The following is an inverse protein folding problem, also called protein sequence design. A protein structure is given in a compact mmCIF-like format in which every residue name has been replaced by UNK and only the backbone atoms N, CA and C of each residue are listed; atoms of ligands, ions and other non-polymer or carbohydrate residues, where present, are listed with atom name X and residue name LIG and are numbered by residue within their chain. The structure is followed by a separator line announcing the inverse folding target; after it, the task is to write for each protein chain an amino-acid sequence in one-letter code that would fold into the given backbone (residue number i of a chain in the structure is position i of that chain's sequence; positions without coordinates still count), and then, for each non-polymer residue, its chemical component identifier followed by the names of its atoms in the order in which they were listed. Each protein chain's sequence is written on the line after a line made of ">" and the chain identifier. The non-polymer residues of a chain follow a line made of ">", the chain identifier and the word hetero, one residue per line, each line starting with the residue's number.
data_IF_270290369197
#
_entry.id   IF_270290369197
#
_cell.length_a   1.000
_cell.length_b   1.000
_cell.length_c   1.000
_cell.angle_alpha   90.00
_cell.angle_beta   90.00
_cell.angle_gamma   90.00
#
_symmetry.space_group_name_H-M   'P 1'
#
loop_
_entity.id
_entity.type
_entity.pdbx_description
1 polymer ?
#
# COMPACT_ATOMS: atom_id res chain seq x y z
N UNK A 1 -11.04 -9.10 14.36
CA UNK A 1 -11.58 -8.97 12.53
C UNK A 1 -12.55 -9.38 12.16
N UNK A 2 -13.20 -9.08 11.05
CA UNK A 2 -14.51 -9.72 10.86
C UNK A 2 -14.50 -10.18 9.14
N UNK A 3 -14.98 -10.97 8.59
CA UNK A 3 -15.00 -11.36 7.14
C UNK A 3 -16.29 -11.16 6.50
N UNK A 4 -16.65 -10.44 5.76
CA UNK A 4 -18.21 -10.74 5.32
C UNK A 4 -18.25 -11.50 3.77
N UNK A 5 -19.70 -12.06 4.52
CA UNK A 5 -19.71 -13.46 3.02
C UNK A 5 -20.96 -12.77 1.94
N UNK A 6 -20.87 -13.58 1.20
CA UNK A 6 -22.64 -13.29 0.10
C UNK A 6 -22.13 -14.35 -0.78
N UNK A 7 -23.20 -14.62 -1.44
CA UNK A 7 -23.24 -15.67 -2.59
C UNK A 7 -23.59 -14.40 -4.11
N UNK A 8 -22.88 -15.03 -4.83
CA UNK A 8 -22.97 -13.83 -5.88
C UNK A 8 -22.09 -13.22 -6.15
N UNK A 9 -21.17 -12.31 -7.20
CA UNK A 9 -20.45 -11.12 -7.47
C UNK A 9 -21.33 -9.52 -6.85
N UNK A 10 -22.67 -9.70 -8.04
CA UNK A 10 -23.62 -8.94 -7.83
C UNK A 10 -24.10 -8.49 -6.51
N UNK A 11 -24.19 -9.15 -5.24
CA UNK A 11 -24.48 -8.79 -4.02
C UNK A 11 -23.96 -7.81 -3.40
N UNK A 12 -24.37 -6.65 -3.34
CA UNK A 12 -24.19 -5.47 -1.79
C UNK A 12 -24.77 -5.83 -0.28
N UNK A 13 -25.73 -6.51 -0.45
CA UNK A 13 -25.44 -7.25 1.22
C UNK A 13 -24.70 -8.03 1.08
N UNK A 14 -23.74 -7.97 2.10
CA UNK A 14 -23.36 -9.07 3.28
C UNK A 14 -23.34 -9.25 4.62
N UNK A 15 -23.02 -11.03 4.90
CA UNK A 15 -23.02 -11.16 6.16
C UNK A 15 -21.82 -10.92 6.91
N UNK A 16 -21.68 -10.74 8.27
CA UNK A 16 -20.67 -10.78 8.99
C UNK A 16 -20.35 -12.00 9.80
N UNK A 17 -18.84 -12.73 9.35
CA UNK A 17 -18.46 -13.96 10.09
C UNK A 17 -16.88 -13.36 10.87
N UNK A 18 -17.57 -13.62 12.13
CA UNK A 18 -16.39 -13.38 13.35
C UNK A 18 -16.03 -14.37 13.84
N UNK A 19 -16.24 -15.74 13.82
CA UNK A 19 -15.80 -16.75 14.52
C UNK A 19 -13.97 -17.06 14.15
N UNK A 20 -13.75 -16.46 13.15
CA UNK A 20 -12.07 -16.94 12.29
C UNK A 20 -11.64 -15.55 11.87
N UNK A 21 -10.26 -15.92 12.38
CA UNK A 21 -9.14 -14.52 11.76
C UNK A 21 -9.38 -14.60 10.00
N UNK A 22 -9.33 -13.74 9.35
CA UNK A 22 -10.19 -13.64 8.00
C UNK A 22 -8.88 -14.64 6.84
N UNK A 23 -7.86 -14.48 7.35
CA UNK A 23 -6.78 -15.52 7.21
C UNK A 23 -6.83 -17.17 7.01
N UNK A 24 -7.29 -16.73 8.56
CA UNK A 24 -7.57 -18.00 8.58
C UNK A 24 -8.92 -19.04 8.15
N UNK A 25 -9.36 -18.01 7.64
CA UNK A 25 -11.03 -18.41 7.55
C UNK A 25 -11.16 -18.49 5.47
N UNK A 26 -9.71 -17.96 5.44
CA UNK A 26 -9.40 -18.26 3.78
C UNK A 26 -8.72 -19.35 3.61
N UNK A 27 -7.64 -19.69 4.32
CA UNK A 27 -6.88 -20.73 4.41
C UNK A 27 -7.79 -22.05 4.61
N UNK A 28 -8.37 -22.01 5.35
CA UNK A 28 -9.52 -23.47 5.79
C UNK A 28 -10.73 -23.45 5.17
N UNK A 29 -10.85 -22.38 4.32
CA UNK A 29 -12.16 -22.57 3.41
C UNK A 29 -11.75 -23.60 2.22
N UNK A 30 -12.55 -24.95 2.52
CA UNK A 30 -12.94 -25.74 1.56
C UNK A 30 -13.59 -25.66 0.58
N UNK A 31 -12.41 -25.92 -1.32
CA UNK A 31 -13.21 -25.38 -2.11
C UNK A 31 -15.28 -26.03 -2.46
N UNK A 32 -15.47 -25.41 -3.18
CA UNK A 32 -17.14 -25.58 -3.55
C UNK A 32 -17.10 -25.86 -4.80
N UNK A 33 -17.74 -27.18 -5.06
CA UNK A 33 -18.27 -27.94 -6.09
C UNK A 33 -19.46 -27.24 -7.13
N UNK A 34 -18.74 -27.04 -7.89
CA UNK A 34 -20.29 -26.10 -9.33
C UNK A 34 -21.26 -27.33 -9.56
N UNK A 35 -22.35 -26.92 -8.75
CA UNK A 35 -23.16 -28.46 -9.40
C UNK A 35 -22.88 -28.90 -10.77
N UNK A 36 -23.48 -30.13 -11.37
CA UNK A 36 -23.32 -30.44 -12.58
C UNK A 36 -24.31 -29.74 -13.21
N UNK A 37 -23.81 -29.58 -14.34
CA UNK A 37 -25.27 -29.25 -15.58
C UNK A 37 -25.20 -27.64 -15.06
N UNK A 38 -25.00 -26.75 -14.00
CA UNK A 38 -24.88 -25.57 -14.08
C UNK A 38 -24.45 -24.67 -14.87
N UNK A 39 -25.06 -23.60 -15.23
CA UNK A 39 -24.52 -22.46 -15.77
C UNK A 39 -23.48 -21.82 -14.93
N UNK A 40 -22.07 -21.48 -15.76
CA UNK A 40 -21.30 -20.93 -14.91
C UNK A 40 -21.05 -19.42 -14.75
N UNK A 41 -22.06 -18.53 -15.39
CA UNK A 41 -21.86 -17.27 -15.24
C UNK A 41 -22.90 -16.95 -14.44
N UNK A 42 -24.16 -17.47 -14.32
CA UNK A 42 -25.44 -17.38 -13.67
C UNK A 42 -25.21 -18.02 -11.97
N UNK A 43 -24.26 -19.66 -12.16
CA UNK A 43 -23.68 -19.24 -10.96
C UNK A 43 -22.78 -18.56 -10.09
N UNK A 44 -21.79 -18.05 -11.20
CA UNK A 44 -20.66 -16.94 -10.02
C UNK A 44 -21.57 -15.73 -10.06
N UNK A 45 -22.91 -14.79 -10.43
CA UNK A 45 -24.02 -14.25 -10.53
C UNK A 45 -24.48 -14.47 -9.00
N UNK A 46 -24.93 -15.75 -8.99
CA UNK A 46 -25.95 -15.82 -7.60
C UNK A 46 -25.75 -16.59 -7.02
N UNK A 47 -25.05 -17.35 -6.78
CA UNK A 47 -24.71 -19.17 -5.73
C UNK A 47 -23.23 -18.46 -5.31
N UNK A 48 -22.53 -18.24 -6.07
CA UNK A 48 -21.04 -18.93 -5.91
C UNK A 48 -20.53 -17.81 -4.85
N UNK A 49 -19.57 -18.64 -3.72
CA UNK A 49 -19.15 -18.24 -2.54
C UNK A 49 -18.25 -16.67 -2.74
N UNK A 50 -18.83 -15.60 -1.67
CA UNK A 50 -17.48 -14.23 -2.50
C UNK A 50 -17.51 -14.04 -0.81
N UNK A 51 -16.12 -12.85 -0.38
CA UNK A 51 -16.32 -12.51 0.60
C UNK A 51 -15.53 -10.83 0.17
N UNK A 52 -15.49 -10.41 1.87
CA UNK A 52 -14.90 -9.14 2.09
C UNK A 52 -14.06 -8.68 3.28
N UNK A 53 -12.82 -8.57 3.13
CA UNK A 53 -12.04 -8.08 4.81
C UNK A 53 -12.07 -7.15 4.98
N UNK A 54 -12.56 -6.51 6.44
CA UNK A 54 -12.35 -5.60 7.09
C UNK A 54 -13.30 -5.07 7.81
N UNK A 55 -13.60 -3.81 7.70
CA UNK A 55 -14.91 -3.40 8.28
C UNK A 55 -15.88 -2.63 7.75
N UNK A 56 -16.97 -2.90 7.67
CA UNK A 56 -18.41 -2.52 7.11
C UNK A 56 -19.10 -1.77 7.83
N UNK A 57 -19.17 -0.33 7.70
CA UNK A 57 -20.55 0.38 8.18
C UNK A 57 -21.61 -0.16 8.68
N UNK A 58 -22.32 -0.59 10.02
CA UNK A 58 -23.54 -1.19 9.96
C UNK A 58 -24.33 -0.22 9.16
N UNK A 59 -25.93 -0.86 8.53
CA UNK A 59 -26.55 0.38 8.19
C UNK A 59 -27.60 0.70 9.89
N UNK A 60 -28.92 1.74 9.92
CA UNK A 60 -29.61 1.50 11.37
C UNK A 60 -30.10 0.49 11.37
N UNK A 61 -30.37 -0.91 10.33
CA UNK A 61 -31.24 -1.70 10.48
C UNK A 61 -30.41 -2.52 11.07
N UNK A 62 -29.18 -2.98 11.17
CA UNK A 62 -27.92 -4.06 11.22
C UNK A 62 -27.92 -4.76 10.46
N UNK A 63 -28.16 -4.24 9.00
CA UNK A 63 -27.30 -4.96 7.72
C UNK A 63 -26.25 -4.19 7.73
N UNK A 64 -25.65 -4.94 6.91
CA UNK A 64 -24.18 -4.79 6.20
C UNK A 64 -24.16 -4.40 4.56
N UNK A 65 -24.26 -3.44 4.26
CA UNK A 65 -24.01 -3.15 2.30
C UNK A 65 -22.85 -2.52 2.71
N UNK A 66 -21.86 -3.80 1.33
CA UNK A 66 -20.27 -3.04 0.75
C UNK A 66 -21.27 -1.83 -0.16
N UNK A 67 -20.17 -0.99 -0.20
CA UNK A 67 -19.71 0.03 -1.15
C UNK A 67 -18.48 0.88 -0.93
N UNK A 68 -17.78 1.92 -1.65
CA UNK A 68 -16.96 2.47 -1.24
C UNK A 68 -16.68 3.41 -0.24
N UNK A 69 -18.27 3.92 -0.03
CA UNK A 69 -18.40 4.58 1.44
C UNK A 69 -18.87 4.40 3.04
N UNK A 70 -19.51 2.61 3.32
CA UNK A 70 -19.42 2.11 3.69
C UNK A 70 -18.02 1.17 4.16
N UNK A 71 -17.32 0.76 3.39
CA UNK A 71 -16.31 0.20 3.84
C UNK A 71 -15.09 1.12 4.49
N UNK A 72 -14.70 1.26 5.62
CA UNK A 72 -13.74 1.78 6.75
C UNK A 72 -12.65 1.58 6.15
N UNK A 73 -12.06 0.17 6.30
CA UNK A 73 -10.81 -0.32 5.85
C UNK A 73 -10.95 -1.82 5.29
N UNK A 74 -9.69 -2.07 4.86
CA UNK A 74 -9.41 -3.63 4.70
C UNK A 74 -8.19 -4.34 5.15
N UNK A 75 -8.47 -5.63 5.98
CA UNK A 75 -7.53 -6.77 6.46
C UNK A 75 -7.20 -7.52 5.75
N UNK A 76 -7.27 -7.42 4.84
CA UNK A 76 -6.59 -8.66 3.68
C UNK A 76 -6.33 -8.00 2.16
N UNK A 77 -5.53 -8.73 1.74
CA UNK A 77 -4.95 -8.01 0.27
C UNK A 77 -5.49 -9.03 -0.68
N UNK A 78 -6.16 -9.04 -2.30
CA UNK A 78 -6.62 -10.10 -2.98
C UNK A 78 -6.15 -9.21 -4.39
N UNK A 79 -5.13 -10.16 -5.20
CA UNK A 79 -4.94 -9.89 -6.39
C UNK A 79 -5.23 -11.30 -7.34
N UNK A 80 -5.81 -10.86 -8.77
CA UNK A 80 -6.50 -11.54 -9.44
C UNK A 80 -5.54 -11.56 -10.49
N UNK A 81 -5.00 -12.95 -11.19
CA UNK A 81 -4.37 -13.21 -12.13
C UNK A 81 -5.00 -14.15 -12.67
N UNK A 82 -5.33 -13.38 -14.12
CA UNK A 82 -6.54 -14.16 -15.04
C UNK A 82 -5.90 -14.62 -16.37
N UNK A 83 -4.78 -14.07 -16.65
CA UNK A 83 -4.13 -13.89 -17.97
C UNK A 83 -2.65 -14.25 -17.96
N UNK A 84 -2.57 -15.37 -17.59
CA UNK A 84 -1.34 -16.16 -17.29
C UNK A 84 -1.11 -17.39 -18.82
N UNK A 85 0.32 -17.36 -18.60
CA UNK A 85 0.21 -18.63 -20.24
C UNK A 85 0.46 -19.68 -19.12
N UNK A 86 -0.04 -21.01 -20.23
CA UNK A 86 -0.27 -22.21 -19.51
C UNK A 86 1.56 -22.82 -19.16
N UNK A 87 2.45 -22.39 -19.23
CA UNK A 87 3.98 -22.54 -19.04
C UNK A 87 4.25 -21.29 -17.54
N UNK A 88 3.21 -21.22 -16.87
CA UNK A 88 3.47 -19.88 -16.06
C UNK A 88 3.42 -20.81 -14.83
N UNK A 89 4.34 -20.98 -13.94
CA UNK A 89 3.62 -21.60 -12.15
C UNK A 89 3.51 -20.61 -11.51
N UNK A 90 2.35 -19.69 -11.29
CA UNK A 90 2.55 -18.94 -10.40
C UNK A 90 2.80 -19.19 -8.99
N UNK A 91 2.34 -19.55 -8.10
CA UNK A 91 2.72 -20.75 -7.62
C UNK A 91 4.09 -20.79 -6.70
N UNK A 92 5.36 -21.21 -7.48
CA UNK A 92 6.69 -21.16 -7.53
C UNK A 92 6.75 -19.21 -7.68
N UNK A 93 6.51 -18.68 -8.84
CA UNK A 93 6.92 -17.23 -8.53
C UNK A 93 6.82 -16.47 -6.99
N UNK A 94 5.40 -16.39 -6.44
CA UNK A 94 4.95 -15.79 -5.64
C UNK A 94 5.69 -16.19 -4.57
N UNK A 95 5.89 -17.62 -4.12
CA UNK A 95 6.66 -18.57 -3.20
C UNK A 95 8.44 -17.21 -2.98
N UNK A 96 8.69 -17.09 -4.35
CA UNK A 96 10.05 -16.80 -4.42
C UNK A 96 10.12 -15.64 -3.74
N UNK A 97 9.31 -14.70 -4.66
CA UNK A 97 8.72 -13.38 -4.08
C UNK A 97 8.27 -13.02 -2.84
N UNK A 98 7.81 -13.83 -2.30
CA UNK A 98 6.54 -13.78 -0.92
C UNK A 98 7.35 -14.69 -0.02
N UNK A 99 8.21 -15.46 0.07
CA UNK A 99 8.49 -16.72 0.94
C UNK A 99 8.45 -16.51 2.65
N UNK A 100 8.76 -15.40 2.71
CA UNK A 100 8.75 -14.50 4.22
C UNK A 100 7.61 -14.26 4.99
N UNK A 101 6.69 -13.75 4.27
CA UNK A 101 5.21 -13.83 4.32
C UNK A 101 3.96 -14.61 4.11
N UNK A 102 3.06 -13.93 4.62
CA UNK A 102 1.90 -15.00 5.00
C UNK A 102 1.12 -14.67 3.68
N UNK A 103 0.49 -15.85 2.88
CA UNK A 103 -0.03 -15.86 1.64
C UNK A 103 -0.54 -16.80 1.30
N UNK A 104 -2.06 -16.84 0.56
CA UNK A 104 -2.57 -17.94 0.11
C UNK A 104 -2.66 -18.17 -1.50
N UNK A 105 -2.59 -18.69 -2.39
CA UNK A 105 -2.82 -19.15 -3.16
C UNK A 105 -3.67 -20.48 -4.02
N UNK A 106 -4.83 -20.03 -4.46
CA UNK A 106 -6.06 -20.87 -5.10
C UNK A 106 -6.18 -20.53 -6.53
N UNK A 107 -6.69 -21.69 -7.48
CA UNK A 107 -7.26 -21.66 -8.97
C UNK A 107 -8.71 -21.27 -8.30
N UNK A 108 -9.17 -19.96 -9.54
CA UNK A 108 -10.42 -19.36 -9.50
C UNK A 108 -11.42 -20.32 -10.13
N UNK A 109 -12.38 -20.41 -10.32
CA UNK A 109 -13.78 -20.75 -10.77
C UNK A 109 -13.04 -21.67 -12.24
N UNK A 110 -13.00 -20.04 -12.97
CA UNK A 110 -12.42 -20.44 -14.28
C UNK A 110 -10.82 -21.05 -14.59
N UNK A 111 -10.64 -21.31 -13.81
CA UNK A 111 -9.10 -22.05 -14.11
C UNK A 111 -9.06 -23.26 -14.63
N UNK A 112 -7.77 -22.89 -15.70
CA UNK A 112 -7.56 -24.72 -16.39
C UNK A 112 -6.11 -24.65 -16.19
N UNK A 113 -5.85 -25.74 -16.71
CA UNK A 113 -4.15 -25.83 -17.43
C UNK A 113 -3.84 -24.71 -18.52
N UNK A 114 -4.46 -24.82 -19.62
CA UNK A 114 -4.33 -24.07 -20.87
C UNK A 114 -4.57 -22.59 -20.50
N UNK A 115 -5.42 -21.99 -19.33
CA UNK A 115 -5.65 -20.94 -19.20
C UNK A 115 -5.76 -20.98 -17.21
N UNK A 116 -4.28 -20.71 -17.04
CA UNK A 116 -4.66 -20.75 -15.60
C UNK A 116 -4.90 -19.17 -14.95
N UNK A 117 -5.68 -19.83 -13.66
CA UNK A 117 -6.21 -18.36 -13.26
C UNK A 117 -6.23 -18.85 -12.12
N UNK A 118 -5.64 -17.52 -11.14
CA UNK A 118 -5.74 -17.74 -9.41
C UNK A 118 -5.61 -16.73 -9.05
N UNK A 119 -6.03 -16.73 -7.44
CA UNK A 119 -6.09 -15.65 -7.23
C UNK A 119 -5.14 -15.80 -5.90
N UNK A 120 -4.53 -14.58 -5.26
CA UNK A 120 -3.31 -14.10 -4.52
C UNK A 120 -3.98 -13.90 -3.20
N UNK A 121 -4.13 -14.20 -2.37
CA UNK A 121 -4.25 -13.37 -0.60
C UNK A 121 -2.98 -13.36 0.27
N UNK A 122 -2.96 -12.04 0.33
CA UNK A 122 -1.71 -11.97 1.31
C UNK A 122 -2.59 -11.33 2.65
N UNK A 123 -1.78 -11.51 3.59
CA UNK A 123 -1.96 -11.30 5.11
C UNK A 123 -1.49 -9.55 5.36
N UNK A 124 -1.73 -8.80 5.47
CA UNK A 124 -1.42 -7.27 5.53
C UNK A 124 -0.74 -7.70 7.34
N UNK A 125 0.22 -6.43 7.96
CA UNK A 125 0.35 -6.28 9.51
C UNK A 125 -0.65 -5.51 10.15
N UNK A 126 -1.32 -4.50 9.23
CA UNK A 126 -2.49 -3.69 9.84
C UNK A 126 -4.05 -3.37 8.47
N UNK A 127 -4.50 -2.61 9.36
CA UNK A 127 -5.59 -2.00 7.85
C UNK A 127 -5.08 -1.21 7.24
N UNK A 128 -5.61 -1.26 6.13
CA UNK A 128 -5.52 -0.14 5.03
C UNK A 128 -6.46 0.24 4.96
N UNK A 129 -6.29 1.89 4.02
CA UNK A 129 -7.02 2.19 3.91
C UNK A 129 -7.18 1.96 2.26
N UNK A 130 -8.35 2.86 1.59
CA UNK A 130 -8.16 2.19 -0.26
C UNK A 130 -7.04 2.75 -0.90
N UNK A 131 -6.74 4.17 -0.61
CA UNK A 131 -5.17 4.61 -1.16
C UNK A 131 -3.88 3.27 -0.45
N UNK A 132 -4.17 3.14 0.88
CA UNK A 132 -3.16 2.27 1.41
C UNK A 132 -3.21 0.87 0.78
N UNK A 133 -4.52 0.57 0.44
CA UNK A 133 -4.45 -0.75 0.01
C UNK A 133 -4.36 -0.80 -1.58
N UNK A 134 -4.67 0.16 -2.64
CA UNK A 134 -4.06 0.19 -3.58
C UNK A 134 -2.45 0.78 -3.90
N UNK A 135 -1.79 1.01 -2.91
CA UNK A 135 -0.31 1.32 -3.16
C UNK A 135 0.12 0.23 -2.73
N UNK A 136 -0.39 -1.00 -1.50
CA UNK A 136 0.51 -1.96 -1.12
C UNK A 136 0.09 -3.05 -2.17
N UNK A 137 -0.82 -3.28 -3.14
CA UNK A 137 -1.19 -3.93 -4.20
C UNK A 137 -0.05 -3.79 -5.04
N UNK A 138 0.11 -2.94 -5.75
CA UNK A 138 0.83 -2.41 -6.50
C UNK A 138 2.63 -3.05 -6.27
N UNK A 139 3.17 -2.60 -5.34
CA UNK A 139 4.32 -3.30 -4.51
C UNK A 139 4.35 -4.65 -4.34
N UNK A 140 3.11 -5.01 -4.55
CA UNK A 140 3.46 -6.37 -4.35
C UNK A 140 3.33 -7.37 -5.33
N UNK A 141 2.36 -6.37 -6.26
CA UNK A 141 2.50 -6.55 -7.52
C UNK A 141 3.48 -6.92 -8.37
N UNK A 142 4.38 -5.22 -8.55
CA UNK A 142 5.78 -5.24 -8.97
C UNK A 142 6.73 -6.26 -8.29
N UNK A 143 6.96 -6.69 -7.27
CA UNK A 143 7.78 -8.17 -7.04
C UNK A 143 7.63 -8.81 -7.16
N UNK A 144 6.31 -9.50 -7.79
CA UNK A 144 6.11 -10.74 -8.23
C UNK A 144 6.54 -10.59 -9.73
N UNK A 145 6.06 -9.37 -10.41
CA UNK A 145 6.69 -9.10 -11.60
C UNK A 145 5.88 -9.65 -12.74
N UNK A 146 4.22 -9.99 -12.36
CA UNK A 146 3.58 -10.46 -13.57
C UNK A 146 2.20 -9.43 -13.82
N UNK A 147 1.51 -9.62 -14.92
CA UNK A 147 0.55 -8.88 -15.06
C UNK A 147 -0.59 -9.28 -14.04
N UNK A 148 -1.28 -8.86 -13.61
CA UNK A 148 -2.66 -8.52 -12.65
C UNK A 148 -3.63 -8.04 -12.95
N UNK A 149 -4.92 -8.44 -12.79
CA UNK A 149 -6.55 -8.26 -13.18
C UNK A 149 -6.12 -6.64 -12.03
N UNK A 150 -6.61 -5.17 -13.32
CA UNK A 150 -7.12 -4.45 -12.52
C UNK A 150 -7.79 -3.96 -11.88
N UNK A 151 -9.42 -5.12 -12.25
CA UNK A 151 -10.47 -5.16 -11.28
C UNK A 151 -10.23 -5.08 -9.74
N UNK A 152 -8.60 -6.00 -9.49
CA UNK A 152 -8.30 -5.92 -7.71
C UNK A 152 -8.07 -5.04 -6.95
N UNK A 153 -7.94 -3.86 -7.80
CA UNK A 153 -7.96 -2.32 -6.98
C UNK A 153 -9.48 -1.84 -7.09
N UNK A 154 -10.37 -2.56 -6.96
CA UNK A 154 -11.60 -1.85 -7.11
C UNK A 154 -11.78 -1.88 -5.25
N UNK A 155 -12.29 -0.72 -4.52
CA UNK A 155 -12.00 -0.99 -2.96
C UNK A 155 -13.22 -1.98 -2.63
N UNK A 156 -14.03 -1.65 -3.30
CA UNK A 156 -15.29 -2.66 -2.42
C UNK A 156 -15.28 -3.52 -3.30
N UNK A 157 -14.27 -4.59 -3.87
CA UNK A 157 -15.17 -5.63 -4.86
C UNK A 157 -15.08 -6.80 -4.25
N UNK A 158 -16.00 -7.49 -4.36
CA UNK A 158 -16.27 -9.11 -3.69
C UNK A 158 -15.14 -9.91 -4.40
N UNK A 159 -14.27 -10.75 -3.59
CA UNK A 159 -13.29 -11.79 -3.57
C UNK A 159 -14.03 -12.73 -3.82
N UNK A 160 -13.88 -14.05 -4.87
CA UNK A 160 -14.12 -15.28 -4.60
C UNK A 160 -13.70 -15.71 -3.87
N UNK A 161 -14.49 -16.82 -3.29
CA UNK A 161 -13.84 -17.96 -2.39
C UNK A 161 -13.51 -18.86 -3.21
N UNK A 162 -12.78 -20.30 -2.79
CA UNK A 162 -12.30 -21.22 -3.29
C UNK A 162 -13.28 -22.19 -4.44
N UNK A 163 -13.40 -22.52 -5.05
CA UNK A 163 -14.70 -22.98 -6.11
C UNK A 163 -13.99 -24.42 -7.46
N UNK A 164 -14.38 -25.21 -7.33
CA UNK A 164 -13.91 -25.55 -8.55
C UNK A 164 -14.80 -26.40 -9.28
N UNK A 165 -14.94 -26.44 -11.07
CA UNK A 165 -15.76 -27.54 -11.42
C UNK A 165 -15.24 -28.83 -11.90
N UNK A 166 -13.88 -28.88 -11.27
CA UNK A 166 -13.50 -30.16 -10.96
C UNK A 166 -13.51 -31.35 -10.24
N UNK A 167 -12.34 -32.01 -9.71
CA UNK A 167 -12.20 -32.98 -8.40
C UNK A 167 -11.61 -31.83 -7.61
N UNK A 168 -12.39 -31.61 -6.58
CA UNK A 168 -12.13 -31.50 -5.32
C UNK A 168 -10.85 -31.75 -4.57
N UNK A 169 -10.29 -33.31 -4.87
CA UNK A 169 -9.14 -34.50 -4.38
C UNK A 169 -7.85 -33.20 -5.54
N UNK A 170 -8.26 -32.97 -6.46
CA UNK A 170 -7.05 -32.24 -7.68
C UNK A 170 -7.03 -31.10 -6.97
N UNK A 171 -8.20 -30.03 -6.40
CA UNK A 171 -7.89 -28.56 -6.41
C UNK A 171 -6.49 -28.43 -5.12
N UNK A 172 -5.21 -28.20 -6.09
CA UNK A 172 -4.42 -27.33 -5.34
C UNK A 172 -4.31 -26.42 -4.86
N UNK A 173 -4.19 -25.70 -3.74
CA UNK A 173 -4.85 -24.92 -2.56
C UNK A 173 -3.22 -24.35 -1.86
N UNK A 174 -2.34 -23.58 -1.66
CA UNK A 174 -0.99 -23.33 -1.54
C UNK A 174 -1.87 -22.04 -0.11
N UNK A 175 -1.10 -22.81 1.00
CA UNK A 175 -1.03 -21.44 1.92
C UNK A 175 0.61 -21.74 2.41
N UNK A 176 1.18 -20.59 2.53
CA UNK A 176 2.47 -19.87 3.43
C UNK A 176 2.00 -19.58 4.55
N UNK A 177 2.66 -19.43 5.56
CA UNK A 177 2.44 -19.15 6.89
C UNK A 177 4.09 -18.20 7.80
N UNK A 178 4.05 -17.18 7.45
CA UNK A 178 5.00 -16.24 7.13
C UNK A 178 4.56 -15.51 8.45
N UNK A 179 5.93 -13.85 8.39
CA UNK A 179 4.99 -12.39 8.70
C UNK A 179 4.14 -12.21 8.33
N UNK A 180 3.17 -10.84 8.82
CA UNK A 180 2.49 -10.05 8.45
C UNK A 180 3.02 -9.01 7.02
N UNK A 181 2.65 -9.02 5.78
CA UNK A 181 3.32 -7.41 5.01
C UNK A 181 3.04 -6.56 5.22
N UNK A 182 4.24 -6.11 5.69
CA UNK A 182 4.10 -4.50 5.60
C UNK A 182 3.16 -3.50 5.40
N UNK A 183 2.41 -2.95 6.02
CA UNK A 183 1.40 -2.23 5.66
C UNK A 183 1.92 -0.45 6.02
N UNK A 184 2.48 0.76 4.86
CA UNK A 184 3.07 1.78 5.08
C UNK A 184 1.79 2.31 6.66
N UNK A 185 2.38 2.92 7.85
CA UNK A 185 1.61 3.22 8.91
C UNK A 185 1.29 4.88 7.99
N UNK A 186 -0.23 4.83 7.94
CA UNK A 186 -1.11 6.05 7.44
C UNK A 186 -1.63 6.74 8.33
N UNK A 187 -0.84 7.92 9.16
CA UNK A 187 -0.90 8.91 9.94
C UNK A 187 -2.39 8.67 10.81
N UNK A 188 -3.16 7.99 10.85
CA UNK A 188 -4.65 7.67 10.85
C UNK A 188 -4.94 7.25 11.90
N UNK A 189 -4.10 5.90 12.57
CA UNK A 189 -4.30 5.61 13.79
C UNK A 189 -3.72 6.05 14.77
N UNK A 190 -3.39 7.65 15.45
CA UNK A 190 -3.63 8.07 16.52
C UNK A 190 -4.96 8.16 17.24
N UNK A 191 -5.60 7.66 17.90
CA UNK A 191 -6.61 8.46 19.02
C UNK A 191 -6.21 9.86 19.26
N UNK A 192 -6.95 10.63 19.09
CA UNK A 192 -6.59 12.23 18.92
C UNK A 192 -6.35 12.61 20.86
N UNK A 193 -5.75 12.49 21.31
CA UNK A 193 -5.22 12.79 22.46
C UNK A 193 -3.50 12.98 22.14
N UNK A 194 -3.06 14.49 21.87
CA UNK A 194 -1.83 14.79 21.72
C UNK A 194 -1.87 16.09 22.05
N UNK A 195 -2.17 16.49 23.52
CA UNK A 195 -1.24 18.04 23.79
C UNK A 195 -0.28 17.93 22.89
N UNK A 196 -0.28 18.91 22.02
CA UNK A 196 0.97 19.39 21.09
C UNK A 196 2.26 19.95 22.01
N UNK A 197 3.03 18.95 22.10
CA UNK A 197 4.71 19.42 22.92
C UNK A 197 5.52 19.26 21.47
N UNK A 198 6.11 20.62 21.19
CA UNK A 198 6.74 21.02 19.99
C UNK A 198 7.79 20.14 20.28
N UNK A 199 8.05 18.97 19.21
CA UNK A 199 9.90 18.32 19.22
C UNK A 199 10.94 19.84 19.33
N UNK A 200 11.95 19.40 19.59
CA UNK A 200 13.13 20.77 19.83
C UNK A 200 14.01 20.24 18.61
N UNK A 201 14.23 20.95 18.03
CA UNK A 201 15.37 20.93 16.71
C UNK A 201 15.92 20.07 16.29
N UNK A 202 16.89 19.48 17.23
CA UNK A 202 17.56 18.38 17.46
C UNK A 202 17.26 16.71 16.76
N UNK A 203 16.08 16.71 16.58
CA UNK A 203 15.58 15.10 16.64
C UNK A 203 14.76 15.28 14.72
N UNK A 204 14.78 16.49 14.15
CA UNK A 204 13.83 15.84 12.71
C UNK A 204 14.56 15.58 11.86
N UNK A 205 13.68 14.68 11.00
CA UNK A 205 14.72 13.62 10.30
C UNK A 205 15.24 15.13 8.74
N UNK A 206 16.09 14.45 7.99
CA UNK A 206 16.91 15.36 6.69
C UNK A 206 15.98 15.93 5.88
N UNK A 207 15.10 15.08 5.83
CA UNK A 207 14.19 15.58 4.84
C UNK A 207 13.14 17.12 5.01
N UNK A 208 12.59 16.67 6.99
CA UNK A 208 12.28 17.59 7.50
C UNK A 208 12.50 18.30 7.80
N UNK A 209 14.07 18.75 7.88
CA UNK A 209 15.11 20.25 8.09
C UNK A 209 15.19 20.80 6.98
N UNK A 210 15.26 20.16 5.70
CA UNK A 210 15.16 20.75 4.59
C UNK A 210 13.45 21.73 4.47
N UNK A 211 12.30 20.92 4.53
CA UNK A 211 11.59 21.44 4.51
C UNK A 211 10.80 22.56 5.49
N UNK A 212 11.50 22.90 6.76
CA UNK A 212 11.50 23.59 7.45
C UNK A 212 12.12 25.06 7.41
N UNK A 213 13.20 24.75 6.55
CA UNK A 213 14.35 25.67 6.33
C UNK A 213 13.25 26.58 5.09
N UNK A 214 12.85 25.89 4.36
CA UNK A 214 11.90 26.23 2.98
C UNK A 214 10.74 27.06 3.49
N UNK A 215 10.19 26.79 4.62
CA UNK A 215 9.00 27.35 5.10
C UNK A 215 9.02 29.08 6.18
N UNK A 216 10.37 28.65 6.91
CA UNK A 216 10.32 29.42 7.67
C UNK A 216 11.81 30.45 7.59
N UNK A 217 12.31 30.18 6.35
CA UNK A 217 13.82 30.43 6.19
C UNK A 217 14.66 30.66 7.01
N UNK A 218 15.91 31.57 7.13
CA UNK A 218 16.90 31.61 7.72
C UNK A 218 16.58 31.76 9.06
N UNK A 219 15.87 32.58 9.72
CA UNK A 219 15.57 32.47 11.25
C UNK A 219 15.63 34.06 11.38
N UNK A 220 15.74 34.92 12.75
CA UNK A 220 15.81 36.39 12.70
C UNK A 220 17.32 36.70 12.99
N UNK A 221 17.35 38.08 12.98
CA UNK A 221 18.48 38.64 13.05
C UNK A 221 20.31 38.04 13.63
N UNK A 222 20.81 37.91 13.09
CA UNK A 222 22.37 37.43 13.21
C UNK A 222 23.02 36.26 13.14
N UNK A 223 22.07 34.98 13.07
CA UNK A 223 22.11 33.84 12.29
C UNK A 223 21.88 33.62 11.32
N UNK A 224 21.63 34.33 10.26
CA UNK A 224 21.19 34.33 8.80
C UNK A 224 22.04 33.45 8.02
N UNK A 225 23.14 34.00 7.61
CA UNK A 225 24.31 33.59 7.03
C UNK A 225 24.66 32.15 7.73
N UNK A 226 25.31 31.82 8.94
CA UNK A 226 24.90 30.51 9.66
C UNK A 226 24.28 29.79 8.95
N UNK A 227 23.06 29.65 9.12
CA UNK A 227 21.83 29.30 8.71
C UNK A 227 22.04 28.95 7.42
N UNK A 228 22.12 29.66 6.38
CA UNK A 228 22.34 29.50 4.89
C UNK A 228 23.29 28.99 4.39
N UNK A 229 24.69 29.12 5.16
CA UNK A 229 25.80 27.57 5.28
C UNK A 229 25.20 26.41 5.43
N UNK A 230 24.50 25.97 6.65
CA UNK A 230 24.28 24.96 7.37
C UNK A 230 23.45 24.57 6.00
N UNK A 231 22.29 25.41 5.78
CA UNK A 231 21.34 24.49 4.52
C UNK A 231 22.16 24.17 3.16
N UNK A 232 23.07 25.29 2.67
CA UNK A 232 23.59 24.60 1.78
C UNK A 232 24.30 23.20 1.87
N UNK A 233 25.04 23.11 2.67
CA UNK A 233 26.08 22.02 3.09
C UNK A 233 24.88 20.95 3.56
N UNK A 234 23.61 21.06 3.56
CA UNK A 234 22.61 19.81 3.76
C UNK A 234 22.37 19.36 2.33
N UNK A 235 21.88 20.88 1.36
CA UNK A 235 21.17 20.50 0.33
C UNK A 235 22.03 19.28 -0.72
N UNK A 236 23.80 19.60 -0.28
CA UNK A 236 24.90 18.83 -0.95
C UNK A 236 25.57 17.55 -0.43
N UNK A 237 24.51 17.32 0.62
CA UNK A 237 25.13 16.26 1.80
C UNK A 237 24.62 14.84 1.00
N UNK A 238 25.21 13.66 0.94
CA UNK A 238 24.89 12.51 -0.23
C UNK A 238 23.46 12.26 0.51
N UNK A 239 23.09 12.01 1.40
CA UNK A 239 21.12 11.54 1.56
C UNK A 239 20.29 12.80 0.91
N UNK A 240 20.63 14.22 0.57
CA UNK A 240 19.95 14.73 -0.43
C UNK A 240 20.31 14.69 -1.69
N UNK A 241 21.94 15.46 -2.10
CA UNK A 241 22.33 14.89 -3.24
C UNK A 241 21.73 15.94 -4.75
N UNK A 242 21.53 17.14 -4.34
CA UNK A 242 21.14 18.21 -5.01
C UNK A 242 21.75 18.80 -6.70
N UNK A 243 21.81 18.77 -6.98
CA UNK A 243 22.79 19.23 -8.36
C UNK A 243 22.63 20.94 -8.03
N UNK A 244 23.45 21.56 -8.35
CA UNK A 244 23.99 22.75 -8.14
C UNK A 244 23.06 24.06 -8.67
N UNK A 245 22.06 23.12 -9.27
CA UNK A 245 21.04 24.50 -10.15
C UNK A 245 20.07 24.52 -8.89
N UNK A 246 19.35 23.41 -8.72
CA UNK A 246 18.81 23.28 -7.68
C UNK A 246 18.48 23.77 -6.13
N UNK A 247 19.95 23.03 -5.80
CA UNK A 247 20.04 24.06 -4.66
C UNK A 247 20.38 25.12 -4.66
N UNK A 248 20.65 26.15 -5.69
CA UNK A 248 20.73 27.27 -5.74
C UNK A 248 19.16 28.42 -5.76
N UNK A 249 18.12 27.68 -6.14
CA UNK A 249 16.63 27.62 -6.46
C UNK A 249 16.45 27.50 -5.24
N UNK A 250 17.00 26.15 -4.49
CA UNK A 250 16.07 26.19 -3.12
C UNK A 250 16.74 27.04 -2.00
N UNK A 251 17.81 27.26 -2.39
CA UNK A 251 18.56 28.55 -1.00
C UNK A 251 17.64 29.98 -1.55
N UNK A 252 17.47 30.29 -2.54
CA UNK A 252 16.41 31.67 -3.35
C UNK A 252 15.02 31.49 -2.63
N UNK A 253 14.62 29.83 -2.43
CA UNK A 253 13.55 29.83 -2.24
C UNK A 253 13.34 30.07 -0.29
N UNK A 254 14.40 29.40 -0.27
CA UNK A 254 14.46 29.60 1.41
C UNK A 254 14.74 31.31 2.44
N UNK A 255 15.30 32.19 1.11
CA UNK A 255 15.66 33.59 1.78
C UNK A 255 14.40 34.12 1.22
N UNK A 256 13.51 33.87 -0.09
CA UNK A 256 12.28 34.84 -0.16
C UNK A 256 11.24 34.80 1.09
N UNK A 257 11.28 33.70 1.81
CA UNK A 257 10.30 33.44 2.74
C UNK A 257 11.21 33.56 4.05
N UNK A 258 12.23 34.46 4.34
CA UNK A 258 12.60 34.74 5.44
C UNK A 258 12.47 36.08 5.96
N UNK A 259 12.01 36.09 6.98
CA UNK A 259 11.00 37.72 7.33
C UNK A 259 11.81 39.25 6.77
N UNK A 260 13.82 38.94 6.54
CA UNK A 260 14.05 39.76 6.45
C UNK A 260 15.47 38.75 5.97
N UNK A 261 15.01 38.95 4.04
CA UNK A 261 15.80 38.37 3.40
C UNK A 261 17.85 38.84 3.06
N UNK A 262 18.51 38.15 2.79
CA UNK A 262 19.45 38.58 3.15
C UNK A 262 19.42 39.22 1.43
N UNK A 263 20.90 39.87 1.25
CA UNK A 263 20.90 40.78 0.12
C UNK A 263 21.44 39.24 -0.79
N UNK A 264 21.08 39.80 -1.99
CA UNK A 264 21.01 38.54 -3.27
C UNK A 264 22.78 38.22 -3.82
N UNK A 265 23.27 39.62 -3.21
CA UNK A 265 25.07 39.35 -3.30
C UNK A 265 25.69 38.34 -2.53
N UNK A 266 24.85 38.63 -1.04
CA UNK A 266 25.60 37.75 -0.24
C UNK A 266 24.99 36.20 0.07
N UNK A 267 24.13 36.02 -0.46
CA UNK A 267 23.65 34.79 -0.69
C UNK A 267 24.58 34.47 -1.71
N UNK A 268 24.83 35.06 -3.03
CA UNK A 268 25.53 34.32 -4.55
C UNK A 268 27.15 34.03 -3.51
N UNK A 269 27.78 34.87 -2.87
CA UNK A 269 28.56 34.59 -2.38
C UNK A 269 28.72 33.94 -1.35
N UNK A 270 28.01 33.25 -0.50
CA UNK A 270 27.68 32.38 0.51
C UNK A 270 27.61 31.28 0.08
N UNK A 271 26.58 30.92 -0.99
CA UNK A 271 26.31 29.83 -1.83
C UNK A 271 27.46 28.90 -2.65
N UNK A 272 28.37 30.33 -3.52
CA UNK A 272 29.24 29.77 -4.14
C UNK A 272 30.26 29.27 -3.31
N UNK A 273 30.50 29.87 -1.84
CA UNK A 273 31.49 29.63 -1.34
C UNK A 273 31.87 27.91 -0.65
N UNK A 274 30.64 27.89 -0.73
CA UNK A 274 30.03 26.21 0.24
C UNK A 274 29.94 25.31 -0.83
N UNK A 275 29.21 25.61 -2.35
CA UNK A 275 29.16 24.31 -3.34
C UNK A 275 30.74 24.30 -3.80
N UNK A 276 31.54 25.53 -4.19
CA UNK A 276 32.88 25.02 -3.97
C UNK A 276 33.69 24.15 -3.35
N UNK A 277 33.61 24.62 -1.75
CA UNK A 277 33.96 23.59 -0.72
C UNK A 277 33.16 22.24 -0.88
N UNK A 278 32.16 21.84 -1.32
CA UNK A 278 32.09 20.82 -0.91
C UNK A 278 31.91 20.24 -2.12
N UNK A 279 31.84 20.32 -3.30
CA UNK A 279 32.13 19.84 -4.95
C UNK A 279 33.92 19.29 -4.66
N UNK A 280 34.64 20.25 -4.00
CA UNK A 280 36.50 19.82 -3.86
C UNK A 280 36.44 17.89 -2.99
N UNK A 281 35.18 18.56 -2.02
CA UNK A 281 35.51 16.73 -0.89
C UNK A 281 35.04 15.81 -2.02
N UNK A 282 34.03 15.58 -2.44
CA UNK A 282 33.62 14.69 -4.18
C UNK A 282 34.42 14.54 -5.05
N UNK A 283 35.23 15.17 -5.45
CA UNK A 283 36.12 14.41 -6.65
C UNK A 283 37.53 14.37 -5.58
#
# INVERSE_FOLDING_TARGET
>A
MVIYQAKGFQSSLVYPFDKLEPFEYVAQFSPLIVPEGADLEEYKRTKAPYCISGKITAEKTGSYKRNNSSLVYRDLIFLDYDDLEASIDLPSIVSDALSGYSYIIYPTIKHTAQKPRYRLVVKPSGNMTEATYKQVIQEIADKIGLPFDMASLTWSQLQGLPVTTGDPADYQKTVNRGLDYPVPRTAQERPATTSYTPRTSGQRSITMRVIDTLFNGFGDEGGRNVALTRFVGLLFNRWVDCDLETAYELANIANSVTREPLPIEELDRTFTSIARAEYRKRG
#
